data_IF_465856693224
#
_entry.id   IF_465856693224
#
_cell.length_a   1.000
_cell.length_b   1.000
_cell.length_c   1.000
_cell.angle_alpha   90.00
_cell.angle_beta   90.00
_cell.angle_gamma   90.00
#
_symmetry.space_group_name_H-M   'P 1'
#
loop_
_entity.id
_entity.type
_entity.pdbx_description
1 polymer ?
#
# COMPACT_ATOMS: atom_id res chain seq x y z
N UNK A 1 -8.48 4.87 25.94
CA UNK A 1 -8.76 4.64 24.60
C UNK A 1 -8.24 6.39 23.70
N UNK A 2 -6.77 5.91 23.09
CA UNK A 2 -6.57 7.35 22.79
C UNK A 2 -7.29 7.94 21.21
N UNK A 3 -7.22 9.51 21.79
CA UNK A 3 -7.98 10.51 20.63
C UNK A 3 -7.24 10.96 19.24
N UNK A 4 -7.15 10.25 18.03
CA UNK A 4 -6.48 10.16 16.91
C UNK A 4 -7.38 11.47 16.43
N UNK A 5 -6.91 12.66 16.26
CA UNK A 5 -7.47 13.37 15.05
C UNK A 5 -6.78 13.28 14.02
N UNK A 6 -7.67 13.14 13.29
CA UNK A 6 -7.89 13.58 11.55
C UNK A 6 -7.83 14.68 11.46
N UNK A 7 -6.87 15.40 10.58
CA UNK A 7 -6.96 16.40 10.07
C UNK A 7 -6.44 16.53 8.47
N UNK A 8 -7.64 16.22 7.76
CA UNK A 8 -7.80 16.63 5.83
C UNK A 8 -7.56 17.63 5.40
N UNK A 9 -6.38 17.54 4.45
CA UNK A 9 -5.63 18.72 4.12
C UNK A 9 -6.42 18.27 2.23
N UNK A 10 -6.76 18.89 1.18
CA UNK A 10 -7.15 18.71 0.12
C UNK A 10 -5.99 20.16 -0.70
N UNK A 11 -5.93 19.82 -2.00
CA UNK A 11 -4.48 20.73 -2.62
C UNK A 11 -4.86 20.62 -4.09
N UNK A 12 -5.23 21.69 -4.45
CA UNK A 12 -5.13 21.75 -5.96
C UNK A 12 -4.01 21.96 -6.73
N UNK A 13 -3.83 21.67 -8.32
CA UNK A 13 -2.61 21.64 -8.97
C UNK A 13 -2.46 22.16 -10.14
N UNK A 14 -1.30 22.73 -10.23
CA UNK A 14 -0.95 23.51 -11.89
C UNK A 14 0.65 23.19 -12.05
N UNK A 15 0.92 23.47 -13.29
CA UNK A 15 1.99 22.55 -13.47
C UNK A 15 2.77 23.23 -14.67
N UNK A 16 4.49 22.46 -14.56
CA UNK A 16 5.36 23.25 -15.49
C UNK A 16 6.40 23.80 -15.19
N UNK A 17 7.74 24.09 -15.64
CA UNK A 17 8.54 22.99 -17.19
C UNK A 17 9.67 23.68 -17.05
N UNK A 18 11.07 22.82 -17.21
CA UNK A 18 11.91 22.73 -18.00
C UNK A 18 12.92 24.30 -18.52
N UNK A 19 14.14 24.07 -19.15
CA UNK A 19 15.07 23.33 -18.53
C UNK A 19 16.28 23.88 -19.06
N UNK A 20 17.81 23.90 -18.50
CA UNK A 20 19.46 23.22 -18.39
C UNK A 20 20.51 23.97 -19.31
N UNK A 21 21.56 24.25 -19.40
CA UNK A 21 22.92 24.06 -19.44
C UNK A 21 23.84 24.98 -20.03
N UNK A 22 25.20 24.67 -20.14
CA UNK A 22 26.55 26.45 -20.07
C UNK A 22 26.97 25.45 -21.24
N UNK A 23 28.32 25.88 -21.29
CA UNK A 23 29.70 26.39 -20.67
C UNK A 23 30.13 27.84 -21.66
N UNK A 24 31.77 27.52 -21.64
CA UNK A 24 32.86 28.15 -22.30
C UNK A 24 33.62 29.93 -22.62
N UNK A 25 35.02 29.88 -22.28
CA UNK A 25 36.32 28.96 -21.63
C UNK A 25 37.09 29.95 -21.98
N UNK A 26 38.49 29.73 -21.66
CA UNK A 26 39.86 30.33 -21.94
C UNK A 26 40.42 31.13 -21.50
N UNK A 27 41.51 31.79 -20.85
CA UNK A 27 42.98 31.25 -20.84
C UNK A 27 43.51 32.33 -20.28
N UNK A 28 45.41 32.54 -19.78
CA UNK A 28 46.10 31.27 -19.11
C UNK A 28 47.33 32.42 -19.19
N UNK A 29 48.37 32.20 -18.19
CA UNK A 29 48.57 31.17 -16.43
C UNK A 29 50.16 31.14 -16.60
N UNK A 30 50.41 31.45 -15.17
CA UNK A 30 51.60 31.50 -14.71
C UNK A 30 53.12 32.12 -14.45
N UNK A 31 53.81 32.77 -13.75
CA UNK A 31 54.02 32.43 -12.62
C UNK A 31 54.66 33.56 -11.87
N UNK A 32 55.45 33.79 -10.62
CA UNK A 32 56.45 32.87 -9.79
C UNK A 32 57.04 33.22 -8.96
N UNK A 33 57.13 32.50 -7.31
CA UNK A 33 58.42 32.95 -6.40
C UNK A 33 58.05 33.55 -5.11
N UNK A 34 56.98 33.35 -4.09
CA UNK A 34 57.14 33.21 -2.96
C UNK A 34 58.23 34.23 -2.27
N UNK A 35 57.76 35.19 -1.51
CA UNK A 35 58.20 35.11 -0.20
C UNK A 35 58.10 36.39 0.65
N UNK A 36 56.62 37.34 0.28
CA UNK A 36 55.94 38.33 0.88
C UNK A 36 54.21 37.56 1.09
N UNK A 37 54.16 36.28 0.96
CA UNK A 37 52.83 35.55 0.84
C UNK A 37 51.88 35.69 2.17
N UNK A 38 52.33 35.32 3.21
CA UNK A 38 51.51 35.77 4.90
C UNK A 38 50.87 36.54 4.84
N UNK A 39 51.48 37.83 4.91
CA UNK A 39 50.76 38.87 5.65
C UNK A 39 49.58 39.58 4.76
N UNK A 40 49.91 39.77 3.16
CA UNK A 40 48.76 40.37 2.35
C UNK A 40 47.42 39.02 2.27
N UNK A 41 47.57 37.91 1.64
CA UNK A 41 46.93 37.00 2.31
C UNK A 41 45.49 37.26 3.04
N UNK A 42 45.66 37.83 4.30
CA UNK A 42 44.53 37.90 5.24
C UNK A 42 43.76 38.94 4.84
N UNK A 43 44.47 40.27 4.36
CA UNK A 43 43.88 41.87 3.50
C UNK A 43 43.39 41.31 2.34
N UNK A 44 43.45 40.40 1.45
CA UNK A 44 42.71 40.17 0.30
C UNK A 44 41.49 39.58 0.37
N UNK A 45 41.93 38.25 1.69
CA UNK A 45 40.40 37.42 2.07
C UNK A 45 39.41 38.47 2.37
N UNK A 46 39.50 39.33 3.03
CA UNK A 46 38.99 40.27 3.68
C UNK A 46 38.27 41.09 2.61
N UNK A 47 38.64 41.35 1.53
CA UNK A 47 38.15 41.52 0.34
C UNK A 47 37.41 41.02 -0.59
N UNK A 48 38.16 39.77 -0.61
CA UNK A 48 37.23 38.85 -1.80
C UNK A 48 36.15 38.26 -0.93
N UNK A 49 35.64 38.35 0.21
CA UNK A 49 34.74 38.11 0.91
C UNK A 49 33.51 39.07 0.87
N UNK A 50 33.48 40.17 0.00
CA UNK A 50 32.58 41.46 -0.27
C UNK A 50 32.44 41.54 -1.80
N UNK A 51 32.82 40.66 -2.61
CA UNK A 51 32.88 40.69 -3.91
C UNK A 51 32.02 39.37 -4.33
N UNK A 52 30.98 38.89 -3.66
CA UNK A 52 29.93 38.09 -4.15
C UNK A 52 29.05 39.18 -5.04
N UNK A 53 28.62 38.94 -6.21
CA UNK A 53 27.81 39.54 -7.19
C UNK A 53 26.42 40.26 -7.01
N UNK A 54 26.38 41.53 -6.35
CA UNK A 54 25.14 42.44 -5.99
C UNK A 54 23.96 42.21 -6.77
N UNK A 55 24.14 41.51 -8.18
CA UNK A 55 22.95 41.51 -8.96
C UNK A 55 21.98 39.72 -8.86
N UNK A 56 22.91 38.97 -8.49
CA UNK A 56 22.24 37.60 -7.96
C UNK A 56 21.95 37.73 -6.57
N UNK A 57 22.77 38.57 -5.61
CA UNK A 57 22.21 38.50 -4.32
C UNK A 57 21.06 39.81 -4.07
N UNK A 58 20.65 40.44 -4.98
CA UNK A 58 19.61 41.36 -5.07
C UNK A 58 18.56 40.57 -5.88
N UNK A 59 18.75 39.68 -6.83
CA UNK A 59 17.35 38.91 -7.54
C UNK A 59 17.02 38.03 -6.36
N UNK A 60 17.65 37.10 -5.40
CA UNK A 60 17.67 36.48 -4.41
C UNK A 60 16.37 36.90 -3.55
N UNK A 61 16.95 38.00 -2.99
CA UNK A 61 15.97 39.09 -2.51
C UNK A 61 14.52 39.42 -2.62
N UNK A 62 14.47 39.96 -3.94
CA UNK A 62 13.54 40.25 -4.43
C UNK A 62 12.75 39.24 -5.10
N UNK A 63 12.76 37.98 -5.43
CA UNK A 63 12.68 36.77 -5.09
C UNK A 63 11.97 36.28 -4.43
N UNK A 64 12.58 36.08 -2.49
CA UNK A 64 12.48 35.77 -1.32
C UNK A 64 10.99 36.99 -0.46
N UNK A 65 10.88 38.07 -1.33
CA UNK A 65 10.23 38.81 -1.08
C UNK A 65 8.83 39.20 -1.31
N UNK A 66 8.89 38.75 -2.57
CA UNK A 66 7.35 38.60 -3.33
C UNK A 66 7.04 36.95 -3.53
N UNK A 67 7.94 35.97 -3.24
CA UNK A 67 7.21 34.57 -3.12
C UNK A 67 6.04 34.50 -1.97
N UNK A 68 5.15 33.50 -1.89
CA UNK A 68 4.13 33.58 -0.94
C UNK A 68 4.55 32.47 0.30
N UNK A 69 5.42 32.11 0.30
CA UNK A 69 6.54 31.53 1.34
C UNK A 69 6.49 31.67 2.45
N UNK A 70 6.24 31.50 3.98
CA UNK A 70 6.17 32.41 5.00
C UNK A 70 7.52 32.10 5.67
N UNK A 71 8.36 33.28 6.02
CA UNK A 71 9.45 33.06 6.56
C UNK A 71 10.05 32.95 5.60
N UNK A 72 10.45 32.89 4.12
CA UNK A 72 11.32 33.48 3.61
C UNK A 72 11.98 34.60 3.17
N UNK A 73 10.75 35.66 3.42
CA UNK A 73 11.59 37.20 3.36
C UNK A 73 11.68 37.29 4.79
N UNK A 74 11.87 36.68 5.82
CA UNK A 74 13.01 36.62 6.72
C UNK A 74 14.15 36.25 7.01
N UNK A 75 14.19 35.75 6.11
CA UNK A 75 15.89 34.38 5.91
C UNK A 75 16.89 35.20 4.79
N UNK A 76 16.14 36.13 3.71
CA UNK A 76 16.65 36.68 2.59
C UNK A 76 16.22 38.55 2.51
N UNK A 77 17.60 39.05 3.41
CA UNK A 77 16.46 40.64 3.67
C UNK A 77 18.20 41.19 3.23
N UNK A 78 18.28 42.53 2.48
CA UNK A 78 18.93 43.15 2.60
C UNK A 78 19.93 43.58 3.74
N UNK A 79 21.45 43.34 3.93
CA UNK A 79 21.94 43.54 4.81
C UNK A 79 23.28 42.40 5.24
N UNK A 80 23.75 42.66 6.26
CA UNK A 80 24.37 41.32 7.27
C UNK A 80 24.43 40.47 7.86
N UNK A 81 24.87 39.59 7.53
CA UNK A 81 24.46 38.40 7.77
C UNK A 81 24.29 37.91 9.61
N UNK A 82 22.65 38.03 9.77
CA UNK A 82 22.74 38.02 11.60
C UNK A 82 22.27 37.01 12.28
N UNK A 83 22.77 37.19 13.45
CA UNK A 83 22.08 35.93 14.40
C UNK A 83 20.56 35.95 14.57
N UNK A 84 19.53 37.07 13.77
CA UNK A 84 18.49 36.96 13.44
C UNK A 84 17.73 35.94 12.57
N UNK A 85 18.88 36.01 11.50
CA UNK A 85 18.86 35.78 10.18
C UNK A 85 18.89 34.09 10.04
N UNK A 86 19.82 33.59 10.44
CA UNK A 86 20.25 32.15 11.10
C UNK A 86 19.11 31.51 11.77
N UNK A 87 18.59 32.46 13.12
CA UNK A 87 17.15 31.82 13.90
C UNK A 87 16.04 31.49 13.19
N UNK A 88 15.80 32.55 11.62
CA UNK A 88 14.59 32.24 10.87
C UNK A 88 15.01 31.25 10.03
N UNK A 89 16.17 31.08 9.66
CA UNK A 89 16.31 30.06 8.63
C UNK A 89 16.31 28.55 9.27
N UNK A 90 16.80 28.55 10.51
CA UNK A 90 16.71 27.49 11.40
C UNK A 90 15.40 27.20 11.60
N UNK A 91 14.33 27.94 11.94
CA UNK A 91 13.09 27.90 12.47
C UNK A 91 12.40 27.64 11.20
N UNK A 92 12.25 28.13 10.16
CA UNK A 92 11.80 27.88 8.88
C UNK A 92 12.01 26.03 7.89
N UNK A 93 13.45 25.93 8.36
CA UNK A 93 14.05 24.65 7.93
C UNK A 93 13.54 23.50 8.74
N UNK A 94 13.36 23.69 10.17
CA UNK A 94 12.94 22.73 11.14
C UNK A 94 11.34 22.65 10.68
N UNK A 95 10.49 23.91 10.50
CA UNK A 95 9.10 23.64 10.40
C UNK A 95 8.46 23.16 8.70
N UNK A 96 9.44 23.36 7.49
CA UNK A 96 9.57 22.53 6.57
C UNK A 96 10.30 20.98 6.60
N UNK A 97 11.22 20.61 7.27
CA UNK A 97 11.41 19.22 7.51
C UNK A 97 10.46 18.64 8.09
N UNK A 98 9.42 18.68 9.31
CA UNK A 98 8.72 18.46 10.07
C UNK A 98 7.45 18.56 8.76
N UNK A 99 7.05 19.57 7.85
CA UNK A 99 5.61 19.56 7.25
C UNK A 99 6.20 18.07 6.42
N UNK A 100 7.60 18.02 5.07
CA UNK A 100 7.43 16.84 4.61
C UNK A 100 7.31 15.56 4.82
N UNK A 101 8.13 15.60 6.34
CA UNK A 101 7.77 14.36 7.36
C UNK A 101 6.09 14.29 7.23
N UNK A 102 5.61 14.51 8.02
CA UNK A 102 4.03 14.91 7.81
C UNK A 102 3.15 14.40 6.44
N UNK A 103 3.77 14.98 5.36
CA UNK A 103 3.31 14.58 4.17
C UNK A 103 3.64 12.98 3.66
N UNK A 104 5.67 12.70 3.84
CA UNK A 104 5.52 11.46 3.70
C UNK A 104 4.97 10.34 4.56
N UNK A 105 4.46 10.95 5.57
CA UNK A 105 3.42 10.24 6.62
C UNK A 105 2.56 9.33 6.29
N UNK A 106 1.83 10.59 5.48
CA UNK A 106 0.36 10.55 5.11
C UNK A 106 -0.17 9.89 3.75
N UNK A 107 1.55 9.89 2.78
CA UNK A 107 1.45 9.40 1.59
C UNK A 107 1.32 8.04 1.87
N UNK A 108 2.42 7.43 2.93
CA UNK A 108 2.69 6.15 3.20
C UNK A 108 1.53 5.30 3.71
N UNK A 109 0.56 5.71 4.47
CA UNK A 109 -0.36 5.51 5.05
C UNK A 109 -1.74 5.67 4.28
N UNK A 110 -1.65 6.60 3.52
CA UNK A 110 -2.85 5.98 2.06
C UNK A 110 -2.57 4.77 1.14
N UNK A 111 -1.16 5.10 0.84
CA UNK A 111 -0.65 3.59 0.24
C UNK A 111 -0.97 2.46 0.64
N UNK A 112 -0.96 2.55 2.19
CA UNK A 112 -1.43 1.25 2.99
C UNK A 112 -2.95 0.43 3.07
N UNK A 113 -3.68 1.25 2.15
CA UNK A 113 -5.20 1.23 1.88
C UNK A 113 -6.26 0.57 2.91
N UNK A 114 -6.27 1.44 4.23
CA UNK A 114 -6.79 1.26 5.46
C UNK A 114 -8.29 1.97 5.17
N UNK A 115 -9.11 0.46 5.78
CA UNK A 115 -10.26 1.08 5.71
C UNK A 115 -10.81 0.82 7.13
N UNK A 116 -12.56 1.27 7.05
CA UNK A 116 -13.03 1.17 8.73
C UNK A 116 -14.50 0.44 8.03
N UNK A 117 -14.87 -0.26 8.67
CA UNK A 117 -16.21 -1.13 8.12
C UNK A 117 -17.36 -0.61 9.46
N UNK A 118 -18.41 0.16 9.40
CA UNK A 118 -19.16 0.32 10.50
C UNK A 118 -20.20 -0.51 10.29
N UNK A 119 -21.03 -1.06 11.24
CA UNK A 119 -21.95 -2.14 11.25
C UNK A 119 -23.58 -1.19 11.79
N UNK A 120 -24.25 -1.78 11.32
CA UNK A 120 -25.46 -0.94 11.63
C UNK A 120 -26.83 -2.12 11.68
N UNK A 121 -27.37 -1.86 13.00
CA UNK A 121 -28.31 -3.17 12.71
C UNK A 121 -29.79 -2.49 12.35
N UNK A 122 -30.60 -2.72 11.72
CA UNK A 122 -31.84 -1.83 10.60
C UNK A 122 -33.23 -3.14 10.99
N UNK A 123 -34.33 -2.85 11.18
CA UNK A 123 -35.54 -3.57 11.24
C UNK A 123 -36.21 -3.60 10.00
N UNK A 124 -36.25 -4.56 9.05
CA UNK A 124 -37.09 -4.88 7.79
C UNK A 124 -38.42 -5.16 8.17
N UNK A 125 -39.86 -4.77 7.72
CA UNK A 125 -40.76 -5.38 7.73
C UNK A 125 -41.34 -6.76 6.89
N UNK A 126 -40.03 -6.60 5.90
CA UNK A 126 -40.03 -7.71 5.14
C UNK A 126 -38.49 -8.22 4.73
N UNK A 127 -38.30 -9.53 5.22
CA UNK A 127 -37.14 -9.88 4.81
C UNK A 127 -37.23 -11.23 3.66
N UNK A 128 -35.93 -11.65 2.42
CA UNK A 128 -36.43 -12.57 1.93
C UNK A 128 -35.61 -13.78 2.70
N UNK A 129 -36.46 -14.76 2.23
CA UNK A 129 -36.26 -15.84 3.40
C UNK A 129 -35.23 -16.75 2.65
N UNK A 130 -34.20 -17.12 3.50
CA UNK A 130 -32.82 -17.29 3.06
C UNK A 130 -32.99 -18.88 2.08
N UNK A 131 -32.37 -19.40 1.27
CA UNK A 131 -31.80 -21.01 0.54
C UNK A 131 -31.61 -21.54 1.81
N UNK A 132 -32.70 -23.05 1.90
CA UNK A 132 -32.39 -23.45 2.92
C UNK A 132 -31.88 -24.83 2.37
N UNK A 133 -30.58 -25.17 2.19
CA UNK A 133 -30.27 -26.20 2.46
C UNK A 133 -29.88 -27.33 3.51
N UNK A 134 -30.19 -28.69 3.57
CA UNK A 134 -29.96 -29.66 4.19
C UNK A 134 -29.61 -30.94 3.65
N UNK A 135 -28.73 -31.59 4.20
CA UNK A 135 -28.72 -33.08 3.71
C UNK A 135 -28.71 -34.28 4.85
N UNK A 136 -28.87 -35.70 4.11
CA UNK A 136 -28.86 -36.57 4.85
C UNK A 136 -27.29 -36.65 6.06
N UNK A 137 -27.08 -37.06 7.38
CA UNK A 137 -25.15 -37.22 7.57
C UNK A 137 -25.08 -38.50 6.91
N UNK A 138 -26.15 -39.50 7.07
CA UNK A 138 -25.90 -40.71 6.35
C UNK A 138 -25.63 -40.42 4.84
N UNK A 139 -24.58 -40.51 4.29
CA UNK A 139 -23.88 -40.29 3.20
C UNK A 139 -25.18 -41.50 2.08
N UNK A 140 -25.28 -42.50 2.29
CA UNK A 140 -25.67 -43.56 1.57
C UNK A 140 -26.47 -44.88 2.34
N UNK A 141 -27.65 -44.95 1.64
CA UNK A 141 -28.78 -46.25 1.94
C UNK A 141 -27.69 -47.36 1.46
N UNK A 142 -27.69 -48.05 3.04
CA UNK A 142 -26.75 -49.56 2.93
C UNK A 142 -28.21 -50.44 2.16
N UNK A 143 -29.32 -49.97 1.77
CA UNK A 143 -30.42 -51.18 1.28
C UNK A 143 -29.85 -50.91 -0.68
N UNK A 144 -29.25 -49.87 -0.61
CA UNK A 144 -29.55 -49.53 -2.05
C UNK A 144 -28.06 -49.62 -3.09
N UNK A 145 -26.99 -50.31 -2.06
CA UNK A 145 -25.34 -50.24 -1.87
C UNK A 145 -25.32 -51.81 -2.96
N UNK A 146 -25.00 -51.89 -3.94
CA UNK A 146 -24.22 -53.27 -4.58
C UNK A 146 -22.88 -53.58 -3.94
N UNK A 147 -22.89 -55.27 -4.67
CA UNK A 147 -21.48 -55.83 -4.39
C UNK A 147 -20.59 -55.34 -5.24
N UNK A 148 -20.78 -54.47 -6.60
CA UNK A 148 -20.00 -53.56 -7.12
C UNK A 148 -19.73 -52.54 -6.84
N UNK A 149 -20.80 -52.27 -6.53
CA UNK A 149 -20.51 -50.37 -5.75
C UNK A 149 -19.13 -50.52 -4.88
N UNK A 150 -19.29 -51.63 -3.60
CA UNK A 150 -18.24 -52.02 -2.71
C UNK A 150 -17.08 -52.50 -3.69
N UNK A 151 -16.61 -52.96 -4.35
CA UNK A 151 -15.56 -53.45 -5.41
C UNK A 151 -14.05 -52.51 -5.69
N UNK A 152 -14.83 -50.98 -5.91
CA UNK A 152 -14.54 -49.48 -5.95
C UNK A 152 -14.30 -48.35 -5.06
N UNK A 153 -15.43 -48.81 -3.59
CA UNK A 153 -15.61 -47.47 -3.26
C UNK A 153 -16.18 -48.23 -1.66
N UNK A 154 -15.66 -49.37 -1.25
CA UNK A 154 -15.68 -50.15 -0.03
C UNK A 154 -14.15 -49.07 0.69
N UNK A 155 -13.62 -48.49 0.93
CA UNK A 155 -12.42 -47.62 1.96
C UNK A 155 -13.54 -46.31 1.72
N UNK A 156 -13.93 -45.66 0.92
CA UNK A 156 -14.24 -44.09 1.08
C UNK A 156 -15.56 -44.39 2.05
N UNK A 157 -16.53 -45.85 1.57
CA UNK A 157 -17.43 -46.24 2.94
C UNK A 157 -16.75 -46.49 3.79
N UNK A 158 -16.00 -46.21 4.69
CA UNK A 158 -15.29 -47.66 5.86
C UNK A 158 -15.63 -49.26 6.01
N UNK A 159 -15.58 -49.55 4.35
CA UNK A 159 -15.40 -51.16 4.50
C UNK A 159 -14.42 -51.61 4.06
N UNK A 160 -13.85 -52.27 5.07
CA UNK A 160 -12.38 -52.87 4.68
C UNK A 160 -12.55 -54.40 3.97
N UNK A 161 -11.65 -54.94 3.32
CA UNK A 161 -11.80 -56.18 2.87
C UNK A 161 -11.45 -57.34 3.94
N UNK A 162 -12.50 -58.40 4.11
CA UNK A 162 -12.87 -59.38 4.91
C UNK A 162 -13.50 -58.63 6.11
N UNK A 163 -13.91 -57.62 6.08
CA UNK A 163 -15.19 -57.36 7.41
C UNK A 163 -16.52 -57.97 6.31
N UNK A 164 -17.18 -58.53 7.37
CA UNK A 164 -18.42 -59.53 6.81
C UNK A 164 -19.75 -57.95 7.18
N UNK A 165 -20.13 -57.62 5.65
CA UNK A 165 -20.63 -56.73 5.52
C UNK A 165 -21.78 -56.12 6.26
N UNK A 166 -22.63 -57.00 7.14
CA UNK A 166 -23.73 -57.25 7.98
C UNK A 166 -25.57 -56.77 7.26
N UNK A 167 -24.72 -56.72 5.95
CA UNK A 167 -26.10 -56.23 5.33
C UNK A 167 -26.68 -56.88 4.03
N UNK A 168 -27.28 -57.66 3.60
CA UNK A 168 -27.69 -57.75 2.33
C UNK A 168 -27.34 -56.66 1.17
N UNK A 169 -26.19 -57.33 0.16
CA UNK A 169 -26.38 -56.04 -0.79
C UNK A 169 -27.43 -56.35 -1.88
N UNK A 170 -27.82 -54.91 -2.07
CA UNK A 170 -28.74 -54.78 -3.30
C UNK A 170 -28.26 -55.47 -4.90
N UNK A 171 -29.55 -56.11 -5.85
CA UNK A 171 -29.02 -56.45 -6.77
C UNK A 171 -28.12 -55.08 -7.44
N UNK A 172 -27.03 -56.33 -8.42
CA UNK A 172 -26.34 -55.47 -9.36
C UNK A 172 -27.42 -54.64 -10.67
N UNK A 173 -27.33 -53.72 -10.95
CA UNK A 173 -28.10 -53.33 -12.34
C UNK A 173 -28.15 -54.02 -13.27
N UNK A 174 -29.44 -54.05 -13.61
CA UNK A 174 -29.33 -55.29 -14.67
C UNK A 174 -29.48 -55.06 -16.21
N UNK A 175 -27.66 -54.40 -16.38
CA UNK A 175 -27.20 -53.90 -17.77
C UNK A 175 -25.62 -53.42 -17.45
N UNK A 176 -24.85 -53.52 -18.38
CA UNK A 176 -24.07 -53.18 -18.76
C UNK A 176 -22.17 -53.63 -17.72
N UNK A 177 -21.32 -53.35 -18.47
CA UNK A 177 -20.00 -53.68 -18.09
C UNK A 177 -20.01 -52.02 -17.79
N UNK A 178 -20.76 -51.09 -17.50
CA UNK A 178 -20.35 -49.82 -16.99
C UNK A 178 -19.06 -49.23 -16.29
N UNK A 179 -18.18 -48.55 -16.36
CA UNK A 179 -17.18 -48.12 -15.94
C UNK A 179 -17.98 -47.44 -14.48
N UNK A 180 -17.80 -47.69 -13.17
CA UNK A 180 -17.97 -46.54 -12.05
C UNK A 180 -18.54 -44.71 -12.18
N UNK A 181 -19.52 -44.76 -12.44
CA UNK A 181 -20.31 -43.64 -12.50
C UNK A 181 -20.49 -42.74 -11.02
N UNK A 182 -20.00 -42.46 -10.67
CA UNK A 182 -20.17 -41.49 -9.15
C UNK A 182 -21.19 -40.93 -9.73
N UNK A 183 -21.70 -39.89 -10.26
CA UNK A 183 -23.01 -39.49 -10.36
C UNK A 183 -24.25 -40.75 -10.19
N UNK A 184 -24.04 -41.51 -11.42
CA UNK A 184 -25.28 -42.40 -11.26
C UNK A 184 -25.18 -43.55 -9.74
N UNK A 185 -24.01 -43.38 -9.32
CA UNK A 185 -23.97 -44.01 -7.44
C UNK A 185 -24.62 -43.29 -6.71
N UNK A 186 -24.42 -42.28 -6.53
CA UNK A 186 -24.80 -41.24 -5.89
C UNK A 186 -26.82 -41.06 -5.99
N UNK A 187 -27.16 -40.78 -7.03
CA UNK A 187 -28.12 -40.85 -7.75
C UNK A 187 -29.06 -42.22 -7.21
N UNK A 188 -28.65 -43.27 -6.95
CA UNK A 188 -29.26 -44.37 -6.38
C UNK A 188 -28.98 -44.55 -5.55
N UNK A 189 -27.93 -44.37 -5.08
CA UNK A 189 -27.75 -44.28 -2.86
C UNK A 189 -27.81 -43.57 -2.08
N UNK A 190 -27.85 -42.30 -2.80
CA UNK A 190 -27.69 -41.38 -1.65
C UNK A 190 -29.60 -41.38 -1.18
N UNK A 191 -30.27 -40.46 0.04
CA UNK A 191 -31.22 -40.58 0.52
C UNK A 191 -31.94 -39.64 -0.60
N UNK A 192 -32.97 -40.19 -0.80
CA UNK A 192 -34.10 -39.02 -1.76
C UNK A 192 -34.92 -38.47 -1.14
N UNK A 193 -35.19 -37.02 -1.18
CA UNK A 193 -36.16 -36.26 -0.64
C UNK A 193 -37.32 -36.59 -0.34
N UNK A 194 -38.36 -37.79 -1.14
CA UNK A 194 -39.60 -38.22 -0.88
C UNK A 194 -39.63 -39.20 -0.18
N UNK A 195 -38.37 -39.62 0.30
CA UNK A 195 -38.15 -40.84 1.64
C UNK A 195 -37.72 -39.75 2.59
N UNK A 196 -37.69 -38.44 2.90
CA UNK A 196 -37.35 -37.76 4.09
C UNK A 196 -38.31 -36.83 4.75
N UNK A 197 -39.52 -36.50 3.33
CA UNK A 197 -40.20 -35.10 4.14
C UNK A 197 -41.51 -35.73 4.08
#
# INVERSE_FOLDING_TARGET
>A
MPLQIFCTISFSSEEGTRDATSPESSEDGVDEFLSEQEEDEERKKEKEKQEEDPEASTELVTFASSCTLHGLSHIFVEGTLGARQALWALAFLLSFSIFLYQVADRISYYLEYHHITLLSEEDSAELTFPAVTFCNVNRVRLSQLSQEDLLYLAPLLGYEPGMELGFSPAPAALGQEESLNLHGFLNRTCHQLEDML
#
